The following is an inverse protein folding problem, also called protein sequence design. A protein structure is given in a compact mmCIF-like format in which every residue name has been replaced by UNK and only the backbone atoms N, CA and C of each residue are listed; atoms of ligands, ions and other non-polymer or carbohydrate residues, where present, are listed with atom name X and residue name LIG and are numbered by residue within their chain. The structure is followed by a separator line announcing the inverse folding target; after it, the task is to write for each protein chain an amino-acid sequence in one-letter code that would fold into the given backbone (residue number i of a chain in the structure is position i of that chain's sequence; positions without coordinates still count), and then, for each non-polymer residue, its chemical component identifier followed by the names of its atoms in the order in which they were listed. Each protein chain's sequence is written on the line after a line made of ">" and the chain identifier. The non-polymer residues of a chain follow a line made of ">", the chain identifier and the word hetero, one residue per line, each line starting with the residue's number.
data_IF_116394851497
#
_entry.id   IF_116394851497
#
_cell.length_a   1.000
_cell.length_b   1.000
_cell.length_c   1.000
_cell.angle_alpha   90.00
_cell.angle_beta   90.00
_cell.angle_gamma   90.00
#
_symmetry.space_group_name_H-M   'P 1'
#
loop_
_entity.id
_entity.type
_entity.pdbx_description
1 polymer ?
#
# COMPACT_ATOMS: atom_id res chain seq x y z
N UNK A 1 -16.65 -13.39 23.72
CA UNK A 1 -17.13 -12.13 24.54
C UNK A 1 -16.55 -11.38 23.80
N UNK A 2 -16.56 -9.84 23.14
CA UNK A 2 -15.80 -9.03 22.80
C UNK A 2 -15.29 -8.44 23.99
N UNK A 3 -14.00 -8.40 24.07
CA UNK A 3 -13.04 -7.84 25.19
C UNK A 3 -13.22 -6.38 25.05
N UNK A 4 -13.70 -5.27 25.87
CA UNK A 4 -13.63 -3.87 25.80
C UNK A 4 -11.86 -3.34 25.77
N UNK A 5 -11.66 -2.36 25.25
CA UNK A 5 -10.33 -1.75 25.84
C UNK A 5 -10.34 -0.48 26.39
N UNK A 6 -9.67 -0.40 27.25
CA UNK A 6 -9.90 0.85 27.74
C UNK A 6 -8.89 2.05 27.47
N UNK A 7 -7.92 1.63 26.97
CA UNK A 7 -6.66 2.81 26.29
C UNK A 7 -6.44 1.93 24.65
N UNK A 8 -7.16 2.84 24.09
CA UNK A 8 -6.97 2.35 22.74
C UNK A 8 -5.79 2.69 21.98
N UNK A 9 -5.34 3.48 22.55
CA UNK A 9 -4.00 3.82 21.76
C UNK A 9 -2.65 3.06 22.54
N UNK A 10 -2.95 3.35 23.83
CA UNK A 10 -1.91 1.91 24.36
C UNK A 10 -1.89 0.25 23.68
N UNK A 11 -3.32 0.24 23.97
CA UNK A 11 -3.34 -1.08 23.19
C UNK A 11 -2.75 -1.23 21.32
N UNK A 12 -3.11 -0.62 20.33
CA UNK A 12 -2.41 0.24 19.05
C UNK A 12 -1.08 0.15 19.25
N UNK A 13 -0.52 0.39 19.75
CA UNK A 13 1.09 0.61 19.97
C UNK A 13 1.42 -0.60 20.86
N UNK A 14 1.30 -1.26 21.82
CA UNK A 14 1.81 -2.72 21.92
C UNK A 14 1.47 -3.53 20.89
N UNK A 15 0.26 -3.72 20.72
CA UNK A 15 -0.01 -4.84 19.69
C UNK A 15 1.28 -4.55 18.74
N UNK A 16 1.26 -3.61 17.67
CA UNK A 16 1.75 -2.95 16.87
C UNK A 16 3.18 -3.70 16.91
N UNK A 17 4.20 -2.99 18.50
CA UNK A 17 5.47 -3.13 18.84
C UNK A 17 5.62 -4.73 18.75
N UNK A 18 4.51 -5.34 18.91
CA UNK A 18 5.07 -7.17 19.44
C UNK A 18 4.93 -7.84 18.20
N UNK A 19 3.79 -7.40 17.66
CA UNK A 19 3.23 -8.45 16.31
C UNK A 19 3.56 -7.78 14.98
N UNK A 20 3.70 -6.45 14.73
CA UNK A 20 4.29 -5.76 13.81
C UNK A 20 5.30 -5.01 13.26
N UNK A 21 6.59 -4.84 14.06
CA UNK A 21 7.10 -4.27 14.36
C UNK A 21 7.40 -3.12 13.35
N UNK A 22 7.37 -3.56 12.40
CA UNK A 22 7.93 -2.39 11.24
C UNK A 22 6.87 -1.46 11.11
N UNK A 23 5.43 -1.73 11.21
CA UNK A 23 3.80 -1.08 11.14
C UNK A 23 4.89 -0.19 12.17
N UNK A 24 5.21 -0.45 13.99
CA UNK A 24 5.02 0.68 14.72
C UNK A 24 6.55 1.43 14.53
N UNK A 25 7.01 0.90 13.85
CA UNK A 25 8.68 1.82 13.14
C UNK A 25 7.60 3.35 12.54
N UNK A 26 6.73 2.99 11.63
CA UNK A 26 6.85 4.36 11.32
C UNK A 26 5.63 5.03 11.62
N UNK A 27 4.83 4.59 12.83
CA UNK A 27 3.87 5.05 13.28
C UNK A 27 4.62 5.98 14.43
N UNK A 28 5.46 5.27 15.51
CA UNK A 28 6.94 6.04 16.31
C UNK A 28 7.85 7.04 15.34
N UNK A 29 8.35 6.82 14.54
CA UNK A 29 8.86 7.89 13.47
C UNK A 29 7.79 9.11 12.73
N UNK A 30 7.21 8.78 12.69
CA UNK A 30 6.34 9.42 12.03
C UNK A 30 5.89 10.66 13.07
N UNK A 31 5.76 10.14 14.46
CA UNK A 31 4.75 10.19 15.90
C UNK A 31 5.88 11.15 16.42
N UNK A 32 7.64 10.82 15.58
CA UNK A 32 8.85 11.76 16.79
C UNK A 32 9.03 13.42 15.88
N UNK A 33 9.06 13.38 14.68
CA UNK A 33 8.80 13.91 13.77
C UNK A 33 8.40 15.71 14.16
N UNK A 34 9.08 17.23 14.58
CA UNK A 34 8.56 17.80 15.06
C UNK A 34 7.45 18.74 13.96
N UNK A 35 6.60 19.24 14.81
CA UNK A 35 5.38 20.13 14.45
C UNK A 35 5.76 21.51 13.58
N UNK A 36 7.03 21.90 14.33
CA UNK A 36 7.67 23.29 14.04
C UNK A 36 9.16 23.15 13.51
N UNK A 37 9.68 23.46 12.64
CA UNK A 37 10.77 23.56 12.10
C UNK A 37 11.31 25.42 11.60
N UNK A 38 13.02 25.06 11.42
CA UNK A 38 13.17 26.40 10.91
C UNK A 38 13.88 26.37 9.68
N UNK A 39 13.42 26.93 8.67
CA UNK A 39 13.86 26.87 7.70
C UNK A 39 14.32 28.34 7.16
N UNK A 40 16.07 28.28 7.04
CA UNK A 40 16.71 29.88 6.49
C UNK A 40 16.32 30.17 7.75
N UNK A 41 15.19 31.78 7.70
CA UNK A 41 15.37 32.36 8.93
C UNK A 41 13.54 32.64 8.98
N UNK A 42 12.85 31.23 8.37
CA UNK A 42 11.92 31.00 8.88
C UNK A 42 11.12 30.22 9.41
N UNK A 43 10.43 30.17 10.75
CA UNK A 43 9.42 29.53 11.67
C UNK A 43 8.32 28.88 10.68
N UNK A 44 7.88 27.41 10.43
CA UNK A 44 7.21 26.87 9.10
C UNK A 44 6.45 25.65 10.47
N UNK A 45 5.08 25.59 10.76
CA UNK A 45 4.12 25.04 11.38
C UNK A 45 3.86 23.73 10.37
N UNK A 46 4.07 22.90 10.53
CA UNK A 46 3.38 21.67 10.02
C UNK A 46 2.85 20.40 10.91
N UNK A 47 1.79 20.91 10.71
CA UNK A 47 1.10 20.05 12.01
C UNK A 47 0.94 18.36 11.26
N UNK A 48 1.01 17.43 12.32
CA UNK A 48 0.65 15.88 12.13
C UNK A 48 -0.31 15.80 12.45
N UNK A 49 -0.98 14.26 11.92
CA UNK A 49 -2.25 13.87 12.02
C UNK A 49 -1.88 12.35 13.25
N UNK A 50 -2.61 12.94 14.25
CA UNK A 50 -2.85 12.00 15.70
C UNK A 50 -3.26 9.93 14.80
N UNK A 51 -2.66 9.40 14.87
CA UNK A 51 -3.18 8.36 14.46
C UNK A 51 -4.34 7.73 14.98
N UNK A 52 -4.73 7.67 16.20
CA UNK A 52 -5.43 7.79 17.04
C UNK A 52 -6.91 8.03 15.95
N UNK A 53 -7.34 8.82 15.51
CA UNK A 53 -7.98 9.19 14.81
C UNK A 53 -8.83 8.13 13.61
N UNK A 54 -7.72 7.38 13.22
CA UNK A 54 -7.61 6.14 12.01
C UNK A 54 -8.11 4.83 13.30
N UNK A 55 -7.70 5.34 14.46
CA UNK A 55 -8.23 3.70 15.56
C UNK A 55 -10.17 3.80 15.01
N UNK A 56 -10.65 2.51 15.18
CA UNK A 56 -12.30 2.19 14.63
C UNK A 56 -12.15 1.43 15.94
N UNK A 57 -13.69 1.28 16.05
CA UNK A 57 -14.19 0.27 17.25
C UNK A 57 -14.06 0.47 18.69
N UNK A 58 -14.21 -0.25 19.82
CA UNK A 58 -14.32 -0.14 20.83
C UNK A 58 -13.84 -1.57 22.07
N UNK A 59 -13.84 -2.71 20.65
CA UNK A 59 -12.78 -3.97 21.07
C UNK A 59 -11.79 -4.17 20.98
N UNK A 60 -10.72 -5.53 21.24
CA UNK A 60 -9.81 -6.00 20.55
C UNK A 60 -9.83 -6.54 19.19
N UNK A 61 -10.86 -7.01 18.52
CA UNK A 61 -10.87 -7.53 17.05
C UNK A 61 -11.26 -6.01 16.24
N UNK A 62 -12.09 -5.31 16.85
CA UNK A 62 -12.64 -4.03 15.85
C UNK A 62 -11.03 -2.82 15.33
N UNK A 63 -10.38 -3.34 16.95
CA UNK A 63 -9.38 -2.04 17.36
C UNK A 63 -7.78 -2.74 16.44
N UNK A 64 -7.88 -4.08 16.36
CA UNK A 64 -6.50 -5.04 15.67
C UNK A 64 -6.94 -4.45 13.77
N UNK A 65 -8.44 -4.74 13.24
CA UNK A 65 -8.38 -4.74 12.13
C UNK A 65 -8.47 -3.13 11.70
N UNK A 66 -8.05 -1.99 12.13
CA UNK A 66 -8.31 -0.83 12.38
C UNK A 66 -7.04 -0.66 11.92
N UNK A 67 -5.84 -1.64 12.60
CA UNK A 67 -4.15 -0.80 12.75
C UNK A 67 -3.83 -1.25 11.35
N UNK A 68 -4.49 -1.43 10.38
CA UNK A 68 -3.87 -2.02 8.68
C UNK A 68 -4.28 -0.60 8.47
N UNK A 69 -5.07 0.29 8.53
CA UNK A 69 -5.47 1.56 7.87
C UNK A 69 -4.52 2.76 8.88
N UNK A 70 -4.49 2.64 9.80
CA UNK A 70 -3.39 3.18 10.89
C UNK A 70 -2.29 3.24 10.36
N UNK A 71 -1.82 1.95 9.83
CA UNK A 71 -0.29 2.34 9.37
C UNK A 71 -0.42 2.88 7.94
N UNK A 72 -1.71 2.41 6.98
CA UNK A 72 -1.54 2.84 6.27
C UNK A 72 -1.69 4.54 5.54
N UNK A 73 -2.20 5.49 6.32
CA UNK A 73 -2.56 6.64 7.02
C UNK A 73 -1.21 6.75 7.27
N UNK A 74 -0.06 6.44 8.30
CA UNK A 74 0.14 6.92 8.77
C UNK A 74 1.58 7.38 7.77
N UNK A 75 1.66 5.74 7.06
CA UNK A 75 2.35 5.61 6.05
C UNK A 75 2.57 7.20 5.02
N UNK A 76 1.29 7.66 4.71
CA UNK A 76 1.50 8.93 3.96
C UNK A 76 1.83 9.92 4.91
N UNK A 77 1.95 10.27 6.03
CA UNK A 77 2.52 10.89 6.67
C UNK A 77 3.94 11.14 6.80
N UNK A 78 4.63 10.18 7.02
CA UNK A 78 5.72 9.52 6.69
C UNK A 78 6.48 9.53 5.30
N UNK A 79 5.53 9.64 4.37
CA UNK A 79 6.23 9.71 3.10
C UNK A 79 6.18 11.16 2.72
N UNK A 80 5.42 12.17 2.85
CA UNK A 80 5.85 13.37 2.90
C UNK A 80 6.18 14.11 3.66
N UNK A 81 6.24 13.73 5.40
CA UNK A 81 7.02 14.61 6.23
C UNK A 81 8.51 14.11 6.63
N UNK A 82 8.85 12.91 6.16
CA UNK A 82 10.54 13.19 6.04
C UNK A 82 10.98 14.11 5.29
N UNK A 83 10.80 14.05 4.26
CA UNK A 83 11.85 15.00 3.07
C UNK A 83 11.61 16.49 3.59
N UNK A 84 10.43 16.46 3.78
CA UNK A 84 10.70 18.19 4.65
C UNK A 84 11.11 18.48 5.94
N UNK A 85 11.44 17.75 6.64
CA UNK A 85 12.68 17.80 7.97
C UNK A 85 14.04 17.14 7.71
N UNK A 86 14.04 16.72 6.67
CA UNK A 86 15.62 16.16 6.38
C UNK A 86 16.34 17.54 5.00
N UNK A 87 15.38 18.54 4.46
CA UNK A 87 16.03 19.07 3.98
C UNK A 87 15.70 19.48 2.40
N UNK A 88 14.98 18.80 1.90
CA UNK A 88 15.32 18.67 0.47
C UNK A 88 14.15 19.99 -0.19
N UNK A 89 13.91 20.80 0.91
CA UNK A 89 12.88 22.05 0.64
C UNK A 89 13.87 22.84 -0.49
N UNK A 90 13.17 23.20 -1.38
CA UNK A 90 13.92 24.55 -2.09
C UNK A 90 13.29 25.69 -1.44
N UNK A 91 14.17 26.18 -0.65
CA UNK A 91 14.10 27.68 -0.22
C UNK A 91 14.22 28.71 -0.77
N UNK A 92 13.70 28.34 -2.38
CA UNK A 92 13.83 29.61 -3.35
C UNK A 92 12.60 29.56 -3.78
N UNK A 93 11.81 28.98 -3.46
CA UNK A 93 10.34 28.89 -4.14
C UNK A 93 9.40 29.51 -4.49
N UNK A 94 9.09 30.66 -4.84
CA UNK A 94 8.23 31.51 -5.19
C UNK A 94 7.09 31.23 -3.71
N UNK A 95 6.57 30.54 -4.36
CA UNK A 95 5.53 29.63 -2.93
C UNK A 95 6.31 28.93 -2.42
N UNK A 96 6.37 29.43 -1.09
CA UNK A 96 7.16 28.09 -0.15
C UNK A 96 6.42 26.86 0.11
N UNK A 97 4.83 26.97 0.00
CA UNK A 97 3.79 25.45 -0.14
C UNK A 97 4.55 24.48 -1.17
N UNK A 98 5.18 25.38 -2.35
CA UNK A 98 5.15 24.34 -3.65
C UNK A 98 6.79 23.71 -3.28
N UNK A 99 8.13 24.03 -2.61
CA UNK A 99 9.31 24.08 -2.14
C UNK A 99 9.20 22.61 -1.20
N UNK A 100 8.28 22.72 -0.57
CA UNK A 100 8.05 21.47 0.90
C UNK A 100 7.09 20.23 -0.04
N UNK A 101 7.09 20.05 -0.89
CA UNK A 101 5.99 18.92 -1.92
C UNK A 101 6.85 18.60 -2.88
N UNK A 102 8.31 18.54 -3.38
CA UNK A 102 8.98 18.16 -3.94
C UNK A 102 9.86 16.95 -4.03
N UNK A 103 9.46 16.31 -3.14
CA UNK A 103 10.03 14.48 -2.87
C UNK A 103 9.09 14.14 -1.84
N UNK A 104 8.93 12.77 -1.87
CA UNK A 104 8.70 11.54 -0.73
C UNK A 104 9.74 10.51 -0.73
N UNK A 105 9.54 10.30 0.75
CA UNK A 105 9.94 9.07 1.44
C UNK A 105 9.45 7.86 1.38
N UNK A 106 10.25 6.41 0.53
CA UNK A 106 10.26 5.04 0.75
C UNK A 106 10.28 4.52 1.79
N UNK A 107 9.72 3.72 2.56
CA UNK A 107 10.05 2.56 3.07
C UNK A 107 9.81 1.26 2.75
N UNK A 108 11.07 0.89 2.02
CA UNK A 108 10.39 -0.46 0.95
C UNK A 108 11.70 -1.09 0.85
N UNK A 109 12.11 -2.40 0.94
CA UNK A 109 13.50 -3.33 0.75
C UNK A 109 13.96 -2.81 1.90
N UNK A 110 14.58 -3.18 2.22
CA UNK A 110 16.38 -2.77 2.76
C UNK A 110 16.08 -1.37 3.39
N UNK A 111 15.26 -0.09 2.95
CA UNK A 111 15.47 0.92 3.82
C UNK A 111 14.64 1.03 5.07
N UNK A 112 15.09 1.81 5.93
CA UNK A 112 15.02 1.75 7.24
C UNK A 112 13.75 3.31 7.60
N UNK A 113 12.91 3.34 8.57
CA UNK A 113 12.44 4.97 9.04
C UNK A 113 13.51 5.79 9.29
N UNK A 114 15.04 5.44 9.37
CA UNK A 114 16.09 6.76 9.48
C UNK A 114 16.81 7.08 8.12
N UNK A 115 16.93 5.88 6.91
CA UNK A 115 17.03 5.80 5.47
C UNK A 115 16.21 4.97 4.55
N UNK A 116 15.22 6.07 4.77
CA UNK A 116 14.34 5.89 3.52
C UNK A 116 15.14 5.98 2.07
N UNK A 117 14.00 5.63 0.91
CA UNK A 117 14.46 6.13 -0.31
C UNK A 117 13.87 7.40 -0.96
N UNK A 118 14.46 8.53 -0.58
CA UNK A 118 13.99 9.89 -1.16
C UNK A 118 13.87 9.76 -2.80
N UNK A 119 12.72 10.06 -2.95
CA UNK A 119 12.26 10.34 -4.67
C UNK A 119 11.89 11.85 -4.82
N UNK A 120 12.54 12.37 -5.22
CA UNK A 120 12.47 13.68 -6.07
C UNK A 120 11.48 13.79 -7.25
N UNK A 121 10.29 14.65 -7.32
CA UNK A 121 9.40 14.25 -8.43
C UNK A 121 9.30 15.35 -9.11
N UNK A 122 9.30 14.63 -10.47
CA UNK A 122 9.54 15.31 -11.60
C UNK A 122 8.36 15.88 -12.15
N UNK A 123 8.12 16.80 -13.39
CA UNK A 123 6.79 17.09 -13.98
C UNK A 123 5.73 16.29 -14.20
N UNK A 124 4.51 16.75 -13.87
CA UNK A 124 3.48 15.26 -13.60
C UNK A 124 2.21 15.64 -14.90
N UNK A 125 0.94 15.03 -14.78
CA UNK A 125 -0.27 15.48 -15.08
C UNK A 125 -0.95 15.06 -14.51
N UNK A 126 -2.35 15.14 -14.44
CA UNK A 126 -3.24 14.86 -13.21
C UNK A 126 -3.34 13.07 -13.70
N UNK A 127 -4.03 12.07 -12.75
CA UNK A 127 -4.05 11.11 -13.14
C UNK A 127 -5.26 11.15 -13.85
N UNK A 128 -6.63 11.71 -13.97
CA UNK A 128 -7.88 11.89 -14.45
C UNK A 128 -7.91 12.10 -16.05
N UNK A 129 -6.90 12.17 -16.37
CA UNK A 129 -6.02 12.28 -18.01
C UNK A 129 -6.26 10.66 -18.73
N UNK A 130 -5.89 9.88 -17.66
CA UNK A 130 -5.90 8.60 -18.05
C UNK A 130 -7.42 7.46 -18.17
N UNK A 131 -8.22 8.58 -17.32
CA UNK A 131 -9.66 7.61 -16.98
C UNK A 131 -10.39 6.93 -17.89
N UNK A 132 -10.45 8.02 -19.45
CA UNK A 132 -10.74 6.97 -20.60
C UNK A 132 -10.07 5.79 -21.13
N UNK A 133 -8.97 5.85 -20.90
CA UNK A 133 -8.12 4.79 -21.49
C UNK A 133 -8.15 3.26 -20.66
N UNK A 134 -8.71 3.64 -20.02
CA UNK A 134 -8.93 2.02 -18.66
C UNK A 134 -9.84 1.42 -18.89
N UNK A 135 -10.18 0.07 -19.00
CA UNK A 135 -11.61 -0.70 -19.44
C UNK A 135 -12.03 -0.75 -18.55
N UNK A 136 -13.57 -1.10 -18.54
CA UNK A 136 -15.08 -0.81 -17.63
C UNK A 136 -14.72 -2.30 -16.42
N UNK A 137 -13.95 -2.92 -17.04
CA UNK A 137 -13.88 -4.46 -16.58
C UNK A 137 -12.35 -3.97 -15.20
N UNK A 138 -11.68 -3.00 -15.23
CA UNK A 138 -10.85 -2.27 -14.55
C UNK A 138 -11.40 -0.83 -13.81
N UNK A 139 -12.89 -0.92 -13.47
CA UNK A 139 -13.33 0.31 -12.88
C UNK A 139 -13.53 -0.10 -11.40
N UNK A 140 -12.04 0.14 -10.74
CA UNK A 140 -12.65 -0.64 -9.73
C UNK A 140 -13.06 0.09 -8.16
N UNK A 141 -13.39 0.42 -7.48
CA UNK A 141 -13.49 1.29 -6.19
C UNK A 141 -12.20 2.31 -5.98
N UNK A 142 -10.94 1.34 -5.97
CA UNK A 142 -9.46 2.98 -6.17
C UNK A 142 -9.52 3.34 -7.70
N UNK A 143 -9.88 3.17 -8.75
CA UNK A 143 -10.30 3.66 -10.02
C UNK A 143 -10.80 4.74 -9.62
N UNK A 144 -12.30 4.78 -9.23
CA UNK A 144 -13.18 5.88 -8.75
C UNK A 144 -12.37 7.23 -8.17
N UNK A 145 -11.10 6.77 -7.05
CA UNK A 145 -10.81 7.43 -6.13
C UNK A 145 -9.70 8.47 -6.98
N UNK A 146 -8.92 7.31 -7.40
CA UNK A 146 -7.61 7.70 -7.68
C UNK A 146 -7.06 7.98 -9.30
N UNK A 147 -8.06 7.64 -10.33
CA UNK A 147 -8.07 7.99 -11.53
C UNK A 147 -9.23 8.84 -11.83
N UNK A 148 -10.34 8.33 -11.90
CA UNK A 148 -11.96 9.21 -12.44
C UNK A 148 -12.03 10.18 -11.66
N UNK A 149 -11.96 10.88 -10.39
CA UNK A 149 -11.75 11.34 -9.60
C UNK A 149 -11.77 12.88 -10.44
N UNK A 150 -12.54 13.83 -9.78
CA UNK A 150 -12.91 15.19 -10.41
C UNK A 150 -12.28 15.92 -8.98
N UNK A 151 -11.80 15.47 -8.01
CA UNK A 151 -11.41 15.88 -6.64
C UNK A 151 -9.93 16.62 -7.27
N UNK A 152 -9.49 18.31 -7.05
CA UNK A 152 -8.61 18.29 -7.38
C UNK A 152 -7.49 18.59 -6.29
N UNK A 153 -7.68 18.15 -5.40
CA UNK A 153 -6.62 18.10 -4.21
C UNK A 153 -6.43 17.03 -3.35
N UNK A 154 -6.84 15.69 -4.67
CA UNK A 154 -6.23 14.37 -4.05
C UNK A 154 -4.79 14.37 -4.25
N UNK A 155 -4.44 13.27 -3.56
CA UNK A 155 -2.83 13.44 -3.52
C UNK A 155 -2.51 12.82 -5.23
N UNK A 156 -3.21 11.69 -5.77
CA UNK A 156 -2.88 10.81 -7.14
C UNK A 156 -3.49 12.27 -8.24
N UNK A 157 -4.08 12.85 -8.24
CA UNK A 157 -4.56 14.31 -8.59
C UNK A 157 -3.57 15.66 -8.68
N UNK A 158 -3.14 15.64 -7.86
CA UNK A 158 -1.51 16.77 -7.31
C UNK A 158 -0.75 16.19 -7.97
N UNK A 159 -0.01 15.09 -7.46
CA UNK A 159 1.14 14.45 -7.52
C UNK A 159 1.64 13.56 -9.30
N UNK A 160 0.46 13.40 -9.71
CA UNK A 160 0.04 12.38 -10.90
C UNK A 160 0.25 11.02 -10.41
N UNK A 161 1.62 10.08 -10.88
CA UNK A 161 2.46 9.25 -10.67
C UNK A 161 2.89 9.03 -9.56
N UNK A 162 3.62 9.94 -8.90
CA UNK A 162 4.02 10.28 -7.66
C UNK A 162 3.10 10.11 -6.70
N UNK A 163 2.05 10.28 -6.83
CA UNK A 163 0.60 10.56 -5.88
C UNK A 163 0.11 8.86 -6.06
N UNK A 164 0.05 8.23 -6.88
CA UNK A 164 -0.30 6.59 -6.92
C UNK A 164 0.65 5.68 -6.73
N UNK A 165 1.77 5.96 -6.70
CA UNK A 165 3.03 5.61 -6.25
C UNK A 165 2.96 5.80 -4.19
N UNK A 166 3.21 6.68 -3.89
CA UNK A 166 2.72 6.82 -2.57
C UNK A 166 1.31 5.83 -2.18
N UNK A 167 0.30 6.35 -2.67
CA UNK A 167 -1.14 5.44 -2.72
C UNK A 167 -0.77 3.59 -2.41
N UNK A 168 0.23 3.29 -3.31
CA UNK A 168 0.77 1.98 -3.69
C UNK A 168 1.20 1.89 -2.15
N UNK A 169 2.50 2.28 -2.42
CA UNK A 169 2.76 1.79 -1.03
C UNK A 169 2.29 2.02 0.44
N UNK A 170 1.52 2.99 0.80
CA UNK A 170 0.85 2.88 1.81
C UNK A 170 -0.32 2.11 1.72
N UNK A 171 -0.89 1.00 0.49
CA UNK A 171 -1.57 -0.46 0.72
C UNK A 171 -0.49 -1.07 1.10
N UNK A 172 0.76 -0.78 0.35
CA UNK A 172 1.74 -2.08 1.10
C UNK A 172 1.96 -2.32 2.34
N UNK A 173 2.21 -1.38 2.96
CA UNK A 173 2.07 -1.18 4.47
C UNK A 173 0.99 -1.41 5.14
N UNK A 174 -0.01 -0.95 4.92
CA UNK A 174 -1.51 -1.54 4.97
C UNK A 174 -1.50 -3.05 5.41
N UNK A 175 -1.55 -3.63 4.06
CA UNK A 175 -1.66 -5.36 4.04
C UNK A 175 -0.75 -6.20 4.67
N UNK A 176 1.04 -5.61 4.99
CA UNK A 176 1.63 -6.06 5.06
C UNK A 176 1.48 -6.03 6.78
N UNK A 177 1.19 -5.24 7.59
CA UNK A 177 0.46 -4.84 8.76
C UNK A 177 -0.03 -6.12 9.24
N UNK A 178 -1.65 -5.98 8.23
CA UNK A 178 -2.17 -6.98 8.60
C UNK A 178 -1.99 -8.64 8.32
N UNK A 179 -0.83 -8.79 7.54
CA UNK A 179 -0.35 -10.19 7.56
C UNK A 179 0.34 -10.55 8.82
N UNK A 180 1.10 -9.44 9.15
CA UNK A 180 2.09 -9.71 10.49
C UNK A 180 1.38 -9.69 11.77
N UNK A 181 0.47 -9.20 11.92
CA UNK A 181 -0.54 -9.64 13.16
C UNK A 181 -1.48 -10.79 13.02
N UNK A 182 -0.84 -11.52 11.96
CA UNK A 182 -1.78 -12.99 12.32
C UNK A 182 -1.40 -13.57 13.59
N UNK A 183 0.11 -13.69 13.94
CA UNK A 183 0.03 -14.34 15.52
C UNK A 183 -0.65 -13.70 16.93
N UNK A 184 -1.19 -12.72 16.76
CA UNK A 184 -2.48 -12.08 17.47
C UNK A 184 -3.38 -12.79 17.24
N UNK A 185 -4.12 -12.84 15.96
CA UNK A 185 -5.08 -13.39 15.56
C UNK A 185 -5.45 -15.02 16.00
N UNK A 186 -4.32 -15.81 15.88
CA UNK A 186 -4.25 -17.21 16.24
C UNK A 186 -3.93 -17.47 17.91
N UNK A 187 -2.96 -16.71 18.76
CA UNK A 187 -2.94 -16.51 19.80
C UNK A 187 -3.50 -15.96 21.15
N UNK A 188 -4.52 -14.80 20.41
CA UNK A 188 -4.82 -13.72 21.63
C UNK A 188 -5.95 -13.81 21.49
N UNK A 189 -6.75 -14.07 20.22
CA UNK A 189 -8.11 -14.20 19.83
C UNK A 189 -8.61 -15.28 19.85
N UNK A 190 -9.92 -15.68 20.54
CA UNK A 190 -10.44 -17.25 20.08
C UNK A 190 -11.06 -17.36 18.66
N UNK A 191 -10.33 -18.83 18.40
CA UNK A 191 -9.92 -19.56 17.18
C UNK A 191 -11.72 -19.50 16.28
N UNK A 192 -12.61 -18.78 16.53
CA UNK A 192 -13.83 -18.80 15.98
C UNK A 192 -13.84 -17.84 14.71
N UNK A 193 -15.24 -18.37 13.91
CA UNK A 193 -15.40 -17.94 12.89
C UNK A 193 -15.32 -16.55 12.49
N UNK A 194 -15.93 -15.09 13.42
CA UNK A 194 -15.72 -13.75 13.90
C UNK A 194 -14.05 -13.18 13.68
N UNK A 195 -13.34 -13.99 14.66
CA UNK A 195 -11.87 -13.82 14.44
C UNK A 195 -11.65 -14.21 12.83
N UNK A 196 -11.62 -15.20 12.02
CA UNK A 196 -10.77 -15.80 11.16
C UNK A 196 -11.66 -14.93 9.40
N UNK A 197 -13.14 -14.29 9.84
CA UNK A 197 -13.25 -13.53 8.34
C UNK A 197 -12.78 -12.33 9.06
N UNK A 198 -12.52 -11.56 9.96
CA UNK A 198 -12.11 -10.27 10.28
C UNK A 198 -10.50 -10.31 9.84
N UNK A 199 -9.59 -11.27 10.54
CA UNK A 199 -8.53 -11.77 9.38
C UNK A 199 -8.04 -11.61 7.93
N UNK A 200 -9.48 -12.17 7.68
CA UNK A 200 -9.35 -12.29 5.52
C UNK A 200 -10.15 -11.03 5.24
N UNK A 201 -10.84 -10.79 5.79
CA UNK A 201 -11.61 -9.07 5.57
C UNK A 201 -10.32 -8.17 5.52
N UNK A 202 -9.63 -8.29 6.54
CA UNK A 202 -8.64 -6.57 6.01
C UNK A 202 -7.80 -7.34 4.92
N UNK A 203 -7.01 -8.63 4.99
CA UNK A 203 -6.24 -9.32 3.99
C UNK A 203 -6.36 -8.56 2.32
N UNK A 204 -8.16 -9.35 2.30
CA UNK A 204 -8.39 -9.31 1.03
C UNK A 204 -9.20 -7.85 0.63
N UNK A 205 -9.71 -7.45 1.54
CA UNK A 205 -10.04 -6.14 1.43
C UNK A 205 -9.06 -4.97 0.53
N UNK A 206 -7.55 -5.70 0.63
CA UNK A 206 -6.83 -4.35 0.39
C UNK A 206 -5.40 -5.21 -0.40
N UNK A 207 -5.35 -6.18 -0.53
CA UNK A 207 -4.60 -7.12 -1.18
C UNK A 207 -4.46 -6.89 -2.94
N UNK A 208 -5.50 -6.65 -3.17
CA UNK A 208 -5.61 -6.62 -4.82
C UNK A 208 -5.57 -4.89 -5.07
N UNK A 209 -5.15 -4.41 -4.04
CA UNK A 209 -4.54 -2.86 -4.42
C UNK A 209 -3.56 -2.76 -4.89
N UNK A 210 -2.51 -4.17 -4.83
CA UNK A 210 -1.36 -4.90 -5.91
C UNK A 210 -1.32 -4.05 -7.16
N UNK A 211 -2.33 -5.09 -7.90
CA UNK A 211 -2.12 -5.08 -9.35
C UNK A 211 -3.24 -4.22 -9.90
N UNK A 212 -3.66 -3.52 -9.24
CA UNK A 212 -4.83 -1.87 -9.19
C UNK A 212 -3.68 -0.79 -9.55
N UNK A 213 -2.66 -0.65 -8.68
CA UNK A 213 -1.85 0.70 -8.58
C UNK A 213 -0.77 0.40 -9.86
N UNK A 214 -0.11 -1.00 -9.97
CA UNK A 214 0.69 -1.46 -10.90
C UNK A 214 0.05 -1.03 -12.02
N UNK A 215 -0.97 -1.62 -11.85
CA UNK A 215 -1.59 -1.03 -13.87
C UNK A 215 -2.36 0.35 -13.65
N UNK A 216 -2.32 1.07 -12.93
CA UNK A 216 -2.59 2.87 -13.05
C UNK A 216 -1.77 3.47 -13.24
N UNK A 217 -0.41 3.09 -13.14
CA UNK A 217 1.08 3.51 -12.89
C UNK A 217 1.35 3.28 -13.95
N UNK A 218 1.36 1.89 -14.25
CA UNK A 218 1.92 1.49 -15.77
C UNK A 218 0.95 2.48 -17.05
N UNK A 219 -0.62 2.62 -17.20
CA UNK A 219 -1.20 3.34 -17.87
C UNK A 219 -1.11 4.71 -18.42
N UNK A 220 -0.80 5.46 -16.86
CA UNK A 220 -0.34 6.82 -16.83
C UNK A 220 1.23 7.05 -17.75
N UNK A 221 2.04 6.30 -17.65
CA UNK A 221 3.45 6.04 -18.52
C UNK A 221 3.22 5.80 -19.82
N UNK A 222 1.76 5.01 -20.10
CA UNK A 222 1.61 4.59 -21.24
C UNK A 222 1.08 5.95 -22.37
N UNK A 223 0.29 6.51 -20.61
CA UNK A 223 -0.12 7.61 -21.91
C UNK A 223 0.86 8.91 -21.96
N UNK A 224 1.57 9.07 -21.18
CA UNK A 224 2.39 10.24 -20.74
C UNK A 224 3.56 9.61 -22.11
N UNK A 225 3.41 8.96 -22.45
CA UNK A 225 4.92 8.12 -23.83
C UNK A 225 4.46 9.10 -24.94
N UNK A 226 3.06 8.93 -24.92
CA UNK A 226 2.36 9.20 -26.43
C UNK A 226 1.68 11.14 -26.24
N UNK A 227 1.64 11.22 -25.22
CA UNK A 227 0.95 12.57 -25.50
C UNK A 227 1.76 13.54 -24.36
N UNK A 228 2.30 13.38 -23.34
CA UNK A 228 3.84 14.20 -22.80
C UNK A 228 4.79 13.50 -22.76
N UNK A 229 5.61 13.82 -23.84
CA UNK A 229 6.94 12.36 -23.93
C UNK A 229 7.87 12.80 -23.04
N UNK A 230 8.18 14.40 -22.68
CA UNK A 230 9.15 15.16 -21.54
C UNK A 230 8.91 14.37 -20.00
N UNK A 231 7.65 14.31 -19.78
CA UNK A 231 7.10 13.74 -18.81
C UNK A 231 7.30 12.68 -18.67
N UNK A 232 7.43 11.42 -19.22
CA UNK A 232 7.45 9.76 -19.71
C UNK A 232 8.96 9.65 -19.03
N UNK A 233 9.94 10.95 -20.27
CA UNK A 233 11.14 10.38 -19.89
C UNK A 233 11.57 11.29 -18.43
N UNK A 234 10.92 12.40 -18.16
CA UNK A 234 11.36 12.66 -16.44
C UNK A 234 11.53 11.47 -15.69
N UNK A 235 10.31 10.74 -15.92
CA UNK A 235 9.83 10.26 -14.67
C UNK A 235 10.63 8.64 -15.12
N UNK A 236 10.78 8.06 -16.27
CA UNK A 236 12.10 6.71 -16.44
C UNK A 236 13.37 7.52 -16.09
N UNK A 237 13.84 8.68 -16.42
CA UNK A 237 15.32 8.48 -15.60
C UNK A 237 15.57 8.88 -14.44
N UNK A 238 14.47 8.81 -13.72
CA UNK A 238 14.05 8.88 -12.01
C UNK A 238 14.66 7.79 -11.57
N UNK A 239 15.89 7.24 -10.96
CA UNK A 239 16.03 6.11 -10.51
C UNK A 239 15.36 5.92 -8.92
N UNK A 240 15.19 6.48 -8.55
CA UNK A 240 14.54 6.75 -7.03
C UNK A 240 13.18 5.77 -7.12
N UNK A 241 12.31 6.89 -8.42
CA UNK A 241 11.29 6.06 -8.53
C UNK A 241 11.43 4.92 -9.38
N UNK A 242 12.40 4.20 -10.21
CA UNK A 242 12.29 2.92 -10.52
C UNK A 242 12.51 2.07 -9.28
N UNK A 243 13.60 2.25 -8.68
CA UNK A 243 13.70 1.68 -7.05
C UNK A 243 12.49 0.78 -6.38
N UNK A 244 12.14 2.15 -6.47
CA UNK A 244 10.76 2.07 -5.49
C UNK A 244 9.70 0.95 -6.10
N UNK A 245 9.07 1.85 -7.13
CA UNK A 245 8.34 0.60 -8.43
C UNK A 245 8.96 -0.69 -8.30
N UNK A 246 10.09 -0.74 -8.27
CA UNK A 246 10.50 -2.26 -8.41
C UNK A 246 10.56 -2.90 -7.19
N UNK A 247 10.72 -2.59 -6.31
CA UNK A 247 10.57 -3.15 -4.52
C UNK A 247 9.21 -2.73 -4.41
N UNK A 248 8.20 -2.51 -4.56
CA UNK A 248 7.33 -2.74 -4.42
C UNK A 248 6.47 -3.47 -5.29
N UNK A 249 6.69 -3.95 -6.38
CA UNK A 249 6.72 -5.16 -7.03
C UNK A 249 6.82 -6.36 -6.45
N UNK A 250 7.50 -6.49 -6.08
CA UNK A 250 8.96 -7.68 -5.70
C UNK A 250 8.18 -7.80 -4.36
N UNK A 251 8.19 -6.82 -3.48
CA UNK A 251 7.55 -7.26 -2.07
C UNK A 251 6.21 -7.36 -1.67
N UNK A 252 5.44 -6.99 -2.53
CA UNK A 252 3.54 -7.19 -2.68
C UNK A 252 3.36 -8.59 -3.34
N UNK A 253 4.57 -9.55 -4.33
CA UNK A 253 4.17 -10.69 -4.62
C UNK A 253 4.84 -11.48 -3.48
N UNK A 254 6.18 -11.09 -2.91
CA UNK A 254 6.49 -12.18 -2.09
C UNK A 254 5.26 -12.20 -0.91
N UNK A 255 4.62 -11.19 -0.20
CA UNK A 255 3.36 -10.83 0.62
C UNK A 255 2.39 -11.85 0.27
N UNK A 256 1.73 -11.66 -0.61
CA UNK A 256 0.57 -12.29 -1.23
C UNK A 256 1.03 -13.91 -1.34
N UNK A 257 2.29 -14.40 -1.47
CA UNK A 257 2.85 -15.61 -1.90
C UNK A 257 3.01 -16.08 -0.32
N UNK A 258 3.18 -15.42 0.29
CA UNK A 258 3.60 -15.84 1.89
C UNK A 258 2.33 -15.70 2.63
N UNK A 259 1.31 -15.35 2.49
CA UNK A 259 -0.03 -15.28 2.56
C UNK A 259 -1.00 -16.67 2.59
N UNK A 260 -0.56 -16.85 0.65
CA UNK A 260 -1.04 -17.96 0.20
C UNK A 260 -0.90 -19.19 1.07
N UNK A 261 0.36 -19.42 0.99
CA UNK A 261 1.27 -20.11 2.02
C UNK A 261 0.63 -20.28 3.36
N UNK A 262 0.83 -19.12 4.00
CA UNK A 262 0.15 -19.13 5.83
C UNK A 262 -1.53 -19.29 5.68
N UNK A 263 -2.34 -19.78 4.49
CA UNK A 263 -3.39 -19.92 4.36
C UNK A 263 -3.71 -21.17 4.22
N UNK A 264 -2.91 -22.04 4.42
CA UNK A 264 -3.08 -23.59 4.53
C UNK A 264 -2.59 -23.60 6.09
N UNK A 265 -2.07 -22.96 7.07
CA UNK A 265 -2.02 -23.19 8.56
C UNK A 265 -2.99 -22.70 8.75
N UNK A 266 -3.65 -21.58 8.25
CA UNK A 266 -5.44 -20.87 9.01
C UNK A 266 -6.31 -22.30 9.00
N UNK A 267 -6.40 -22.92 7.63
CA UNK A 267 -6.84 -23.85 7.11
C UNK A 267 -7.24 -25.19 7.93
N UNK A 268 -6.26 -25.49 8.21
CA UNK A 268 -6.11 -26.62 9.44
C UNK A 268 -6.46 -26.42 10.85
N UNK A 269 -6.23 -24.93 10.63
CA UNK A 269 -6.45 -24.54 12.63
C UNK A 269 -8.59 -24.57 12.46
N UNK A 270 -8.79 -24.21 11.47
CA UNK A 270 -10.56 -23.77 10.73
C UNK A 270 -10.68 -25.36 11.50
N UNK A 271 -10.10 -26.36 10.37
CA UNK A 271 -10.65 -27.92 10.31
C UNK A 271 -11.18 -28.44 11.83
N UNK A 272 -9.69 -27.64 12.35
CA UNK A 272 -9.76 -28.15 14.30
C UNK A 272 -10.68 -27.69 15.15
N UNK A 273 -11.05 -26.39 14.72
CA UNK A 273 -12.18 -25.97 15.67
C UNK A 273 -13.57 -26.73 14.59
N UNK A 274 -13.88 -27.33 13.90
CA UNK A 274 -15.09 -27.70 13.31
C UNK A 274 -15.57 -26.44 12.23
N UNK A 275 -14.74 -25.76 11.91
CA UNK A 275 -15.63 -24.41 10.99
C UNK A 275 -14.72 -24.73 9.41
N UNK A 276 -15.49 -25.05 8.81
CA UNK A 276 -15.50 -25.31 7.38
C UNK A 276 -15.44 -23.21 6.73
N UNK A 277 -14.01 -23.92 5.52
CA UNK A 277 -14.17 -22.16 4.92
C UNK A 277 -13.97 -22.77 3.53
N UNK A 278 -15.11 -22.49 2.57
CA UNK A 278 -14.87 -23.04 0.92
C UNK A 278 -15.04 -21.36 0.22
N UNK A 279 -14.37 -21.13 -1.03
CA UNK A 279 -14.32 -20.45 -1.44
C UNK A 279 -15.51 -20.47 -2.81
N UNK A 280 -16.21 -19.51 -3.61
CA UNK A 280 -17.06 -19.07 -4.80
C UNK A 280 -15.98 -18.32 -5.69
N UNK A 281 -16.54 -17.77 -6.36
CA UNK A 281 -15.89 -16.88 -7.49
C UNK A 281 -15.86 -15.42 -6.97
N UNK A 282 -16.39 -15.04 -6.06
CA UNK A 282 -15.98 -13.71 -4.95
C UNK A 282 -16.29 -14.15 -3.31
N UNK A 283 -16.80 -14.86 -3.12
CA UNK A 283 -17.24 -14.72 -1.50
C UNK A 283 -16.00 -16.28 -1.13
N UNK A 284 -15.54 -15.98 0.43
CA UNK A 284 -15.10 -17.02 1.11
C UNK A 284 -15.69 -17.33 2.11
N UNK A 285 -16.60 -18.66 2.65
CA UNK A 285 -17.42 -18.38 3.22
C UNK A 285 -17.12 -19.26 4.52
N UNK A 286 -17.28 -18.99 5.86
CA UNK A 286 -17.21 -19.68 6.98
C UNK A 286 -18.14 -20.64 7.68
N UNK A 287 -18.52 -21.48 7.68
CA UNK A 287 -19.33 -22.12 8.55
C UNK A 287 -19.63 -23.42 9.33
N UNK A 288 -20.08 -23.72 10.30
CA UNK A 288 -20.20 -25.10 11.20
C UNK A 288 -20.98 -26.11 10.42
N UNK A 289 -20.58 -27.42 11.06
CA UNK A 289 -21.88 -28.29 10.17
C UNK A 289 -23.16 -28.37 10.71
N UNK A 290 -23.62 -28.21 10.01
CA UNK A 290 -25.20 -27.99 11.04
C UNK A 290 -25.75 -26.97 11.20
N UNK A 291 -24.90 -25.92 11.19
CA UNK A 291 -25.13 -24.63 11.19
C UNK A 291 -26.12 -23.91 10.04
N UNK A 292 -26.96 -23.17 10.24
CA UNK A 292 -27.79 -22.48 9.25
C UNK A 292 -27.19 -21.15 9.05
N UNK A 293 -26.07 -20.47 10.10
CA UNK A 293 -25.56 -18.73 9.90
C UNK A 293 -24.32 -19.59 8.66
N UNK A 294 -24.10 -18.76 8.03
CA UNK A 294 -22.63 -18.62 7.18
C UNK A 294 -22.24 -17.19 6.97
N UNK A 295 -20.89 -16.90 7.61
CA UNK A 295 -20.50 -15.63 7.33
C UNK A 295 -19.59 -15.89 5.69
N UNK A 296 -19.79 -14.70 4.99
CA UNK A 296 -19.43 -14.54 3.81
C UNK A 296 -18.29 -13.12 3.85
N UNK A 297 -17.29 -13.08 3.18
CA UNK A 297 -16.11 -12.15 2.97
C UNK A 297 -15.89 -12.17 1.44
N UNK A 298 -15.96 -10.62 1.26
CA UNK A 298 -15.36 -10.37 -0.11
C UNK A 298 -13.89 -10.99 -0.21
N UNK A 299 -13.78 -11.83 -1.49
CA UNK A 299 -11.98 -11.96 -1.85
C UNK A 299 -11.30 -11.29 -2.89
N UNK A 300 -12.23 -10.90 -3.92
CA UNK A 300 -11.82 -9.67 -4.96
C UNK A 300 -10.98 -10.54 -5.93
N UNK A 301 -10.76 -12.04 -6.34
CA UNK A 301 -9.99 -12.39 -7.12
C UNK A 301 -10.52 -12.22 -8.44
N UNK A 302 -11.24 -12.13 -8.86
CA UNK A 302 -12.56 -11.74 -9.54
C UNK A 302 -11.70 -9.95 -10.39
N UNK A 303 -11.84 -9.34 -9.38
CA UNK A 303 -11.11 -7.54 -9.91
C UNK A 303 -8.99 -8.20 -9.81
N UNK A 304 -8.92 -8.64 -9.07
CA UNK A 304 -7.63 -9.40 -9.30
C UNK A 304 -7.29 -9.71 -10.90
N UNK A 305 -7.98 -10.80 -11.08
CA UNK A 305 -7.88 -11.31 -12.65
C UNK A 305 -8.26 -10.54 -13.51
N UNK A 306 -8.48 -9.26 -13.63
CA UNK A 306 -9.20 -8.60 -14.51
C UNK A 306 -8.20 -7.73 -14.94
N UNK A 307 -7.35 -6.98 -13.46
CA UNK A 307 -5.93 -6.23 -13.49
C UNK A 307 -4.80 -7.75 -14.39
N UNK A 308 -4.93 -8.89 -14.09
CA UNK A 308 -3.56 -9.63 -14.58
C UNK A 308 -3.80 -9.51 -15.77
N UNK A 309 -4.87 -10.30 -16.36
CA UNK A 309 -5.38 -9.63 -17.77
C UNK A 309 -5.05 -8.38 -18.34
N UNK A 310 -5.06 -7.44 -17.59
CA UNK A 310 -5.20 -6.10 -18.37
C UNK A 310 -3.93 -5.82 -18.37
N UNK A 311 -3.03 -6.04 -17.79
CA UNK A 311 -1.83 -6.36 -17.53
C UNK A 311 -1.10 -6.65 -18.19
N UNK A 312 -1.29 -7.86 -19.07
CA UNK A 312 -1.02 -8.42 -20.35
C UNK A 312 -0.79 -7.45 -21.56
N UNK A 313 -1.30 -6.38 -22.11
CA UNK A 313 -1.05 -5.21 -23.01
C UNK A 313 0.50 -5.30 -23.25
N UNK A 314 0.96 -5.54 -24.74
CA UNK A 314 2.98 -5.82 -24.85
C UNK A 314 3.25 -3.97 -24.24
N UNK A 315 2.44 -2.80 -24.70
CA UNK A 315 3.28 -1.58 -24.62
C UNK A 315 3.35 -1.71 -22.75
N UNK A 316 2.46 -2.39 -21.89
CA UNK A 316 2.68 -2.49 -20.70
C UNK A 316 3.45 -2.78 -19.96
N UNK A 317 3.77 -4.06 -20.66
CA UNK A 317 4.81 -5.30 -20.85
C UNK A 317 6.32 -4.56 -20.38
N UNK A 318 6.41 -3.90 -21.95
CA UNK A 318 7.46 -3.07 -22.42
C UNK A 318 7.88 -1.99 -21.31
N UNK A 319 7.13 -1.27 -20.81
CA UNK A 319 6.88 -0.01 -19.97
C UNK A 319 7.24 -0.45 -18.75
N UNK A 320 6.83 -1.81 -17.72
CA UNK A 320 7.02 -2.50 -17.40
C UNK A 320 8.48 -3.04 -17.08
N UNK A 321 9.20 -3.80 -17.93
CA UNK A 321 10.41 -4.66 -17.80
C UNK A 321 11.29 -3.07 -18.01
N UNK A 322 10.98 -2.04 -18.77
CA UNK A 322 11.63 -0.89 -18.77
C UNK A 322 12.38 -0.18 -17.45
N UNK A 323 10.99 -0.19 -16.36
CA UNK A 323 11.02 0.61 -15.14
C UNK A 323 11.80 -0.55 -14.01
N UNK A 324 12.13 -2.11 -13.98
CA UNK A 324 12.50 -3.08 -13.37
C UNK A 324 13.83 -3.33 -13.84
N UNK A 325 14.32 -3.02 -14.96
CA UNK A 325 15.85 -3.73 -15.67
C UNK A 325 16.37 -2.52 -15.18
N UNK A 326 17.81 -2.74 -14.39
CA UNK A 326 18.68 -1.48 -14.18
C UNK A 326 19.28 -1.45 -15.70
N UNK A 327 19.44 -0.46 -16.34
CA UNK A 327 20.22 0.52 -17.17
C UNK A 327 21.53 0.20 -17.32
N UNK A 328 22.16 -0.26 -15.77
CA UNK A 328 23.34 -1.02 -15.43
C UNK A 328 23.57 -2.69 -14.97
N UNK A 329 22.34 -3.54 -15.32
CA UNK A 329 22.76 -4.91 -15.08
C UNK A 329 22.53 -5.44 -16.70
N UNK A 330 24.26 -5.46 -17.52
CA UNK A 330 24.46 -5.82 -17.80
C UNK A 330 24.84 -7.57 -17.21
N UNK A 331 24.24 -8.44 -18.58
CA UNK A 331 24.63 -9.76 -18.56
C UNK A 331 24.50 -11.09 -17.66
N UNK A 332 23.21 -11.25 -17.82
CA UNK A 332 23.40 -13.21 -17.15
C UNK A 332 22.91 -13.64 -18.87
N UNK A 333 24.27 -13.77 -19.42
CA UNK A 333 23.96 -15.01 -19.98
C UNK A 333 23.55 -16.44 -19.96
N UNK A 334 22.19 -16.57 -20.47
CA UNK A 334 21.77 -17.79 -20.99
C UNK A 334 22.87 -18.81 -21.32
N UNK A 335 23.34 -19.47 -20.43
CA UNK A 335 24.34 -20.72 -20.59
C UNK A 335 23.14 -21.73 -20.77
N UNK A 336 22.81 -22.18 -22.30
CA UNK A 336 22.45 -23.21 -22.79
C UNK A 336 22.48 -24.17 -22.11
N UNK A 337 22.00 -24.96 -21.55
CA UNK A 337 21.82 -26.60 -21.55
C UNK A 337 21.31 -27.34 -22.32
N UNK A 338 21.83 -27.34 -24.10
CA UNK A 338 22.38 -28.59 -24.67
C UNK A 338 23.69 -28.93 -24.80
N UNK A 339 24.01 -30.57 -24.17
CA UNK A 339 24.95 -31.70 -24.03
C UNK A 339 24.67 -32.59 -23.48
#
# INVERSE_FOLDING_TARGET
>A
MAQPVSDRRNFALETLKQYAPEGYAIVQAYSSFPEEITVGNRRVRLPRTDFAIYLRGSNRLQLLGSLSTVVHEITHGYTHRFPQQHGTIDVNAEDPGAGWNNAQAYLIGDATVEDPIVVTKTEVFRTNAIADQIPVECHSLRYKTYVASTEPHLGAQVDGVYGLLDEWHAYYQGVRTTFELYPYYQNELPGDIATWSAYYQDFYGSDYAYLEFKYFILKYLQFARRKYPDIYTGIMQNQAFRKVYRQLDIQFVNLITAFEERNVEIETSLAKADITMTRDATVLWFYKAGDRNRVGIGHFRDVYASFEKALQEAELQEIHAALVNDANSTIYETTDKDS
#
